data_IF_758708226732
#
_entry.id   IF_758708226732
#
_cell.length_a   1.000
_cell.length_b   1.000
_cell.length_c   1.000
_cell.angle_alpha   90.00
_cell.angle_beta   90.00
_cell.angle_gamma   90.00
#
_symmetry.space_group_name_H-M   'P 1'
#
loop_
_entity.id
_entity.type
_entity.pdbx_description
1 polymer ?
#
# COMPACT_ATOMS: atom_id res chain seq x y z
N UNK A 1 2.63 -45.72 12.74
CA UNK A 1 1.36 -44.87 12.56
C UNK A 1 1.28 -45.42 10.92
N UNK A 2 0.22 -46.09 10.79
CA UNK A 2 0.27 -46.40 8.91
C UNK A 2 -0.96 -45.67 8.62
N UNK A 3 -0.27 -44.77 7.44
CA UNK A 3 -1.19 -43.78 7.37
C UNK A 3 -2.16 -45.27 6.17
N UNK A 4 -3.33 -45.00 6.24
CA UNK A 4 -4.68 -45.72 5.73
C UNK A 4 -4.49 -45.17 4.24
N UNK A 5 -4.94 -45.41 3.19
CA UNK A 5 -5.04 -45.30 1.92
C UNK A 5 -6.21 -43.94 1.48
N UNK A 6 -7.39 -44.40 2.32
CA UNK A 6 -8.40 -42.87 2.47
C UNK A 6 -7.59 -41.98 3.07
N UNK A 7 -6.68 -41.97 3.92
CA UNK A 7 -6.29 -40.85 4.62
C UNK A 7 -5.25 -39.92 3.47
N UNK A 8 -4.26 -40.50 2.92
CA UNK A 8 -3.92 -40.36 1.12
C UNK A 8 -4.54 -39.29 0.56
N UNK A 9 -5.53 -40.18 -0.05
CA UNK A 9 -6.59 -39.73 -0.76
C UNK A 9 -7.50 -38.07 -0.05
N UNK A 10 -7.37 -38.31 1.28
CA UNK A 10 -8.40 -36.98 1.81
C UNK A 10 -7.38 -35.79 1.54
N UNK A 11 -5.95 -35.96 2.34
CA UNK A 11 -4.78 -35.26 2.16
C UNK A 11 -4.58 -34.82 0.89
N UNK A 12 -4.70 -35.34 -0.56
CA UNK A 12 -4.45 -35.17 -1.60
C UNK A 12 -5.74 -34.25 -2.64
N UNK A 13 -7.16 -34.50 -1.83
CA UNK A 13 -7.97 -33.74 -1.97
C UNK A 13 -7.81 -32.03 -1.69
N UNK A 14 -7.25 -32.02 -0.16
CA UNK A 14 -7.91 -30.96 0.47
C UNK A 14 -6.85 -30.36 -0.17
N UNK A 15 -5.25 -30.98 -0.78
CA UNK A 15 -3.98 -29.81 -0.87
C UNK A 15 -4.92 -29.13 -2.49
N UNK A 16 -5.21 -29.89 -3.35
CA UNK A 16 -5.84 -29.82 -4.96
C UNK A 16 -6.91 -28.89 -4.31
N UNK A 17 -8.14 -28.93 -3.58
CA UNK A 17 -9.16 -27.90 -2.76
C UNK A 17 -8.47 -26.41 -3.05
N UNK A 18 -7.06 -26.73 -2.00
CA UNK A 18 -6.64 -25.81 -1.21
C UNK A 18 -6.15 -24.69 -2.63
N UNK A 19 -5.29 -25.66 -3.44
CA UNK A 19 -4.48 -25.48 -4.47
C UNK A 19 -5.24 -24.11 -5.28
N UNK A 20 -6.62 -25.11 -5.69
CA UNK A 20 -7.91 -24.54 -6.46
C UNK A 20 -8.43 -23.12 -6.01
N UNK A 21 -8.76 -23.48 -5.02
CA UNK A 21 -8.81 -21.63 -3.90
C UNK A 21 -8.11 -20.79 -3.99
N UNK A 22 -6.62 -21.28 -4.22
CA UNK A 22 -5.81 -20.47 -3.81
C UNK A 22 -5.30 -19.45 -5.23
N UNK A 23 -5.62 -20.57 -6.31
CA UNK A 23 -5.97 -20.06 -7.82
C UNK A 23 -6.90 -19.02 -7.68
N UNK A 24 -8.48 -19.37 -7.68
CA UNK A 24 -9.19 -18.32 -8.02
C UNK A 24 -9.28 -17.44 -7.63
N UNK A 25 -8.90 -17.36 -5.81
CA UNK A 25 -8.98 -16.10 -5.10
C UNK A 25 -7.76 -15.03 -4.72
N UNK A 26 -7.67 -14.61 -6.46
CA UNK A 26 -6.51 -13.66 -6.73
C UNK A 26 -5.71 -13.65 -5.60
N UNK A 27 -4.65 -14.24 -5.28
CA UNK A 27 -3.37 -13.43 -4.50
C UNK A 27 -2.93 -12.73 -5.56
N UNK A 28 -3.21 -11.59 -5.73
CA UNK A 28 -2.57 -10.63 -6.64
C UNK A 28 -1.83 -9.50 -5.72
N UNK A 29 -0.46 -8.99 -5.44
CA UNK A 29 -0.83 -8.29 -5.19
C UNK A 29 -0.81 -6.92 -6.00
N UNK A 30 -2.11 -6.45 -5.68
CA UNK A 30 -2.27 -5.48 -6.32
C UNK A 30 -1.91 -4.36 -6.38
N UNK A 31 -1.17 -4.17 -7.37
CA UNK A 31 0.00 -3.05 -7.99
C UNK A 31 -0.91 -1.74 -7.82
N UNK A 32 -0.33 -0.87 -6.72
CA UNK A 32 -1.12 0.70 -6.90
C UNK A 32 -0.84 1.42 -8.22
N UNK A 33 -2.20 2.02 -8.39
CA UNK A 33 -1.87 2.70 -10.29
C UNK A 33 -1.71 3.91 -9.43
N UNK A 34 -2.38 4.31 -8.39
CA UNK A 34 -2.33 5.83 -7.84
C UNK A 34 -1.73 6.10 -6.22
N UNK A 35 -0.94 7.21 -6.65
CA UNK A 35 -0.42 7.66 -5.36
C UNK A 35 -1.81 9.02 -5.04
N UNK A 36 -1.58 8.50 -3.87
CA UNK A 36 -2.89 9.88 -3.06
C UNK A 36 -2.13 10.58 -2.02
N UNK A 37 -1.89 11.66 -1.81
CA UNK A 37 -1.43 12.55 -1.20
C UNK A 37 -2.81 13.36 -0.30
N UNK A 38 -2.59 13.19 0.72
CA UNK A 38 -3.52 13.80 1.85
C UNK A 38 -3.00 14.48 2.58
N UNK A 39 -3.33 16.11 2.63
CA UNK A 39 -3.32 16.76 4.05
C UNK A 39 -4.27 17.27 5.03
N UNK A 40 -4.66 17.54 5.92
CA UNK A 40 -5.58 17.47 7.01
C UNK A 40 -6.58 16.80 6.69
N UNK A 41 -6.56 15.09 6.73
CA UNK A 41 -7.37 14.27 5.84
C UNK A 41 -8.32 14.54 4.32
N UNK A 42 -7.56 15.86 3.70
CA UNK A 42 -8.01 16.55 2.71
C UNK A 42 -7.10 15.80 1.40
N UNK A 43 -7.86 14.91 0.46
CA UNK A 43 -7.08 14.81 -0.83
C UNK A 43 -6.29 15.93 -1.83
N UNK A 44 -5.41 16.46 -1.56
CA UNK A 44 -5.14 17.73 -2.41
C UNK A 44 -3.83 17.77 -3.72
N UNK A 45 -3.31 15.89 -4.06
CA UNK A 45 -3.13 15.69 -5.04
C UNK A 45 -3.02 13.93 -5.76
N UNK A 46 -3.40 13.82 -6.44
CA UNK A 46 -3.55 12.21 -7.06
C UNK A 46 -2.42 12.00 -8.57
N UNK A 47 -1.66 11.42 -7.93
CA UNK A 47 -0.44 11.02 -8.99
C UNK A 47 -0.80 9.85 -9.57
N UNK A 48 -0.28 9.73 -10.84
CA UNK A 48 0.13 7.98 -11.65
C UNK A 48 1.31 7.46 -11.08
N UNK A 49 1.27 6.78 -10.59
CA UNK A 49 2.20 5.67 -10.19
C UNK A 49 3.36 5.09 -10.94
N UNK A 50 2.94 5.14 -12.65
CA UNK A 50 3.62 4.81 -13.79
C UNK A 50 4.58 6.00 -14.13
N UNK A 51 4.13 7.25 -13.58
CA UNK A 51 4.89 8.64 -14.41
C UNK A 51 5.76 9.13 -13.25
N UNK A 52 6.92 9.42 -13.62
CA UNK A 52 8.42 9.69 -13.00
C UNK A 52 7.81 11.33 -12.47
N UNK A 53 7.62 11.87 -11.50
CA UNK A 53 7.07 13.13 -11.42
C UNK A 53 7.71 13.38 -9.40
N UNK A 54 8.25 14.73 -9.18
CA UNK A 54 8.56 15.19 -8.52
C UNK A 54 7.33 16.25 -7.72
N UNK A 55 7.04 16.31 -6.49
CA UNK A 55 5.82 17.19 -6.36
C UNK A 55 5.95 17.63 -4.91
N UNK A 56 5.52 18.79 -4.46
CA UNK A 56 5.86 19.56 -3.21
C UNK A 56 4.70 19.87 -2.55
N UNK A 57 4.50 19.94 -1.16
CA UNK A 57 3.04 19.47 -0.55
C UNK A 57 3.25 20.37 0.65
N UNK A 58 2.24 21.05 1.32
CA UNK A 58 2.55 22.21 1.86
C UNK A 58 1.92 22.01 2.94
N UNK A 59 2.20 21.37 4.07
CA UNK A 59 1.34 20.88 4.88
C UNK A 59 1.73 22.12 6.65
N UNK A 60 1.17 22.21 7.44
CA UNK A 60 0.91 22.66 8.23
C UNK A 60 2.35 23.18 9.10
N UNK A 61 3.08 22.51 8.75
CA UNK A 61 4.65 22.83 9.23
C UNK A 61 5.76 22.99 8.58
N UNK A 62 5.35 22.79 7.25
CA UNK A 62 5.97 23.39 5.80
C UNK A 62 5.63 22.51 5.33
N UNK A 63 7.06 22.56 3.88
CA UNK A 63 7.46 22.15 2.29
C UNK A 63 7.66 20.45 2.84
N UNK A 64 6.45 19.51 2.14
CA UNK A 64 6.92 18.18 2.51
C UNK A 64 7.41 18.01 0.61
N UNK A 65 8.27 17.18 0.14
CA UNK A 65 8.66 16.92 -1.51
C UNK A 65 8.59 15.68 -1.28
N UNK A 66 7.67 14.77 -2.46
CA UNK A 66 7.49 13.78 -2.73
C UNK A 66 7.80 13.11 -3.93
N UNK A 67 8.31 11.75 -4.08
CA UNK A 67 8.89 11.49 -5.57
C UNK A 67 8.46 10.49 -5.94
N UNK A 68 7.81 10.35 -7.14
CA UNK A 68 7.01 9.42 -7.33
C UNK A 68 8.11 8.68 -8.90
N UNK A 69 8.92 7.62 -8.44
CA UNK A 69 9.68 7.06 -9.79
C UNK A 69 9.74 5.65 -9.88
N UNK A 70 9.66 5.32 -11.01
CA UNK A 70 10.01 3.92 -11.74
C UNK A 70 8.70 3.01 -10.96
N UNK A 71 7.40 3.33 -10.64
CA UNK A 71 6.47 2.57 -10.20
C UNK A 71 6.43 2.77 -8.58
N UNK A 72 7.14 3.45 -8.11
CA UNK A 72 7.41 3.92 -6.51
C UNK A 72 7.03 5.27 -5.99
N UNK A 73 5.99 5.28 -4.65
CA UNK A 73 6.51 7.00 -3.86
C UNK A 73 7.68 6.80 -3.17
N UNK A 74 8.06 8.03 -2.44
CA UNK A 74 8.85 8.20 -1.52
C UNK A 74 8.68 9.39 -1.04
N UNK A 75 9.04 9.98 0.05
CA UNK A 75 8.90 11.56 0.72
C UNK A 75 10.66 11.50 0.58
N UNK A 76 10.86 12.43 0.06
CA UNK A 76 12.45 12.74 0.00
C UNK A 76 12.77 13.88 1.46
N UNK A 77 12.05 14.67 1.16
CA UNK A 77 12.29 15.70 2.12
C UNK A 77 11.44 15.88 3.21
N UNK A 78 11.14 16.19 4.05
CA UNK A 78 10.08 16.72 5.68
C UNK A 78 10.74 17.57 6.43
N UNK A 79 9.82 18.42 7.00
CA UNK A 79 10.12 19.45 8.15
C UNK A 79 10.27 18.97 9.60
N UNK A 80 9.83 17.47 9.29
CA UNK A 80 9.43 16.84 10.92
C UNK A 80 10.97 16.39 11.35
N UNK A 81 10.86 16.22 12.72
CA UNK A 81 12.11 15.90 13.36
C UNK A 81 12.56 14.61 13.34
N UNK A 82 11.39 13.84 13.30
CA UNK A 82 11.68 11.92 13.62
C UNK A 82 12.12 11.86 11.98
N UNK A 83 11.80 12.42 11.23
CA UNK A 83 12.08 11.66 9.84
C UNK A 83 11.76 10.58 9.39
N UNK A 84 10.42 10.12 10.10
CA UNK A 84 10.19 8.78 9.89
C UNK A 84 9.23 8.22 8.78
N UNK A 85 8.96 9.36 8.04
CA UNK A 85 8.30 9.40 6.73
C UNK A 85 9.21 8.66 5.39
N UNK A 86 10.68 9.46 6.01
CA UNK A 86 11.77 9.05 4.86
C UNK A 86 12.60 7.97 4.96
N UNK A 87 12.56 7.51 6.42
CA UNK A 87 13.12 6.60 6.46
C UNK A 87 11.84 5.28 6.44
N UNK A 88 10.80 5.58 5.75
CA UNK A 88 10.12 4.37 5.55
C UNK A 88 10.44 4.23 3.89
N UNK A 89 11.28 5.08 3.40
CA UNK A 89 11.66 4.54 2.16
C UNK A 89 10.65 4.81 0.68
N UNK A 90 10.72 3.74 -0.30
CA UNK A 90 9.67 3.29 -1.34
C UNK A 90 8.16 2.32 -1.20
N UNK A 91 7.56 3.02 -1.40
CA UNK A 91 5.99 2.37 -1.80
C UNK A 91 5.73 2.00 -2.52
N UNK A 92 4.92 0.73 -2.99
CA UNK A 92 4.62 0.43 -4.02
C UNK A 92 3.26 -0.48 -4.28
N UNK A 93 3.52 -1.27 -3.28
CA UNK A 93 1.85 -2.12 -3.13
C UNK A 93 0.72 -1.07 -2.96
N UNK A 94 -0.34 -1.29 -3.33
CA UNK A 94 -1.75 -1.23 -2.53
C UNK A 94 -2.00 -1.01 -1.00
N UNK A 95 -2.18 -0.30 -0.32
CA UNK A 95 -2.72 -0.28 1.38
C UNK A 95 -1.17 0.01 2.01
N UNK A 96 -0.22 0.14 1.25
CA UNK A 96 0.86 0.76 2.08
C UNK A 96 0.61 2.57 1.97
N UNK A 97 1.40 2.85 2.88
CA UNK A 97 1.40 4.54 3.17
C UNK A 97 2.82 4.90 3.89
N UNK A 98 3.14 6.23 3.72
CA UNK A 98 4.14 6.61 4.53
C UNK A 98 3.71 8.22 4.76
N UNK A 99 3.49 8.23 6.03
CA UNK A 99 2.88 9.39 6.87
C UNK A 99 4.12 10.58 8.03
N UNK A 100 3.77 11.56 7.60
CA UNK A 100 4.25 12.83 8.39
C UNK A 100 3.24 12.90 9.61
N UNK A 101 3.04 12.30 10.36
CA UNK A 101 2.22 12.73 11.20
C UNK A 101 2.05 14.51 12.10
N UNK A 102 3.21 14.36 11.74
CA UNK A 102 3.66 15.99 12.92
C UNK A 102 3.12 17.20 11.60
N UNK A 103 3.12 17.00 10.17
CA UNK A 103 3.08 17.92 8.80
C UNK A 103 1.66 17.17 8.55
N UNK A 104 0.88 16.43 9.28
CA UNK A 104 -0.28 15.56 8.45
C UNK A 104 -0.17 15.44 7.07
N UNK A 105 0.75 15.03 6.67
CA UNK A 105 0.69 14.93 5.44
C UNK A 105 0.79 13.35 5.40
N UNK A 106 0.20 13.03 4.41
CA UNK A 106 0.00 10.90 4.37
C UNK A 106 -0.06 10.77 2.77
N UNK A 107 0.96 9.47 2.09
CA UNK A 107 1.23 9.79 1.00
C UNK A 107 0.68 7.93 0.72
N UNK A 108 -0.52 7.53 0.18
CA UNK A 108 -0.91 6.59 -0.11
C UNK A 108 -1.07 5.83 -1.23
N UNK A 109 -0.87 4.81 -1.50
CA UNK A 109 -0.86 3.96 -2.61
C UNK A 109 -2.43 3.40 -2.53
N UNK A 110 -2.85 3.50 -3.68
CA UNK A 110 -4.18 2.93 -4.18
C UNK A 110 -4.45 2.43 -5.38
N UNK A 111 -4.72 0.82 -5.35
CA UNK A 111 -4.97 0.22 -5.94
C UNK A 111 -6.65 0.23 -7.04
N UNK A 112 -6.85 -0.13 -7.98
CA UNK A 112 -7.76 0.07 -9.13
C UNK A 112 -9.18 -0.54 -8.45
N UNK A 113 -8.56 -1.80 -7.52
CA UNK A 113 -9.87 -2.51 -6.46
C UNK A 113 -9.83 -2.06 -5.43
N UNK A 114 -10.49 -0.74 -5.10
CA UNK A 114 -10.98 -0.30 -3.69
C UNK A 114 -11.73 -1.69 -2.74
N UNK A 115 -11.02 -2.76 -2.04
CA UNK A 115 -11.69 -3.02 -1.41
C UNK A 115 -11.54 -1.90 0.11
N UNK A 116 -12.76 -1.83 0.18
CA UNK A 116 -13.48 0.00 0.79
C UNK A 116 -13.53 -0.95 2.38
N UNK A 117 -12.25 -1.15 3.15
CA UNK A 117 -12.52 -1.70 4.72
C UNK A 117 -12.22 -0.24 5.09
N UNK A 118 -13.20 0.35 5.20
CA UNK A 118 -13.73 1.56 6.20
C UNK A 118 -13.75 0.77 7.59
N UNK A 119 -12.73 1.11 8.38
CA UNK A 119 -12.61 0.74 9.95
C UNK A 119 -13.46 1.83 10.44
N UNK A 120 -14.32 1.33 10.73
CA UNK A 120 -15.64 1.98 11.69
C UNK A 120 -15.08 2.20 13.31
N UNK A 121 -14.53 3.32 13.84
CA UNK A 121 -14.39 3.47 14.89
C UNK A 121 -15.50 4.00 15.99
N UNK A 122 -16.36 3.10 16.58
CA UNK A 122 -17.31 3.45 17.62
C UNK A 122 -16.62 3.52 19.00
#
# INVERSE_FOLDING_TARGET
MRITLGDKILVAALFVLNGWLFMNWGVGFDRGNWVVIQVDQKEVARLALDTDQITHVKGPLGLTEVEVKQGQARIVRSPCKNKVCIKSGYIRYADRLAACIPNRVVVRIVGELHRGVDAVVG
#
